data_IF_828624915712
#
_entry.id   IF_828624915712
#
_cell.length_a   1.000
_cell.length_b   1.000
_cell.length_c   1.000
_cell.angle_alpha   90.00
_cell.angle_beta   90.00
_cell.angle_gamma   90.00
#
_symmetry.space_group_name_H-M   'P 1'
#
loop_
_entity.id
_entity.type
_entity.pdbx_description
1 polymer ?
#
# COMPACT_ATOMS: atom_id res chain seq x y z
N UNK A 1 -22.25 -7.22 -9.62
CA UNK A 1 -21.09 -6.80 -10.55
C UNK A 1 -19.63 -6.57 -9.45
N UNK A 2 -19.00 -7.40 -8.63
CA UNK A 2 -17.79 -6.92 -7.67
C UNK A 2 -17.26 -5.16 -8.33
N UNK A 3 -17.68 -4.53 -8.96
CA UNK A 3 -16.73 -3.18 -9.33
C UNK A 3 -16.27 -2.22 -8.08
N UNK A 4 -16.77 -2.56 -6.69
CA UNK A 4 -16.13 -1.85 -5.38
C UNK A 4 -14.83 -2.30 -5.10
N UNK A 5 -15.01 -3.56 -5.52
CA UNK A 5 -13.99 -4.62 -4.64
C UNK A 5 -12.30 -4.51 -5.15
N UNK A 6 -13.02 -4.40 -6.80
CA UNK A 6 -11.58 -3.97 -7.97
C UNK A 6 -11.83 -2.92 -7.33
N UNK A 7 -12.29 -1.92 -7.20
CA UNK A 7 -11.90 -0.17 -7.26
C UNK A 7 -11.23 -0.09 -5.91
N UNK A 8 -11.06 -0.48 -4.91
CA UNK A 8 -10.80 -0.65 -3.97
C UNK A 8 -9.33 -1.06 -4.02
N UNK A 9 -8.99 -2.04 -4.07
CA UNK A 9 -7.89 -2.80 -4.53
C UNK A 9 -7.01 -2.31 -5.78
N UNK A 10 -7.37 -0.92 -6.87
CA UNK A 10 -6.83 -0.43 -7.78
C UNK A 10 -6.52 0.83 -6.92
N UNK A 11 -7.29 1.27 -6.05
CA UNK A 11 -6.74 2.06 -5.14
C UNK A 11 -5.45 2.04 -4.19
N UNK A 12 -5.27 0.75 -3.52
CA UNK A 12 -4.59 0.37 -3.00
C UNK A 12 -3.10 -0.07 -3.95
N UNK A 13 -3.16 -0.31 -4.76
CA UNK A 13 -2.31 -0.31 -6.00
C UNK A 13 -1.83 1.12 -6.28
N UNK A 14 -2.33 1.84 -6.54
CA UNK A 14 -1.91 3.52 -6.64
C UNK A 14 -1.49 3.82 -5.60
N UNK A 15 -1.76 3.29 -4.47
CA UNK A 15 -1.23 4.30 -3.18
C UNK A 15 0.00 3.47 -3.00
N UNK A 16 0.50 2.10 -3.59
CA UNK A 16 1.41 1.76 -3.24
C UNK A 16 2.26 2.31 -4.00
N UNK A 17 1.89 2.58 -5.23
CA UNK A 17 2.89 2.87 -6.12
C UNK A 17 3.61 4.00 -5.84
N UNK A 18 2.49 5.17 -5.54
CA UNK A 18 3.01 6.33 -4.32
C UNK A 18 3.85 6.28 -3.12
N UNK A 19 3.59 5.48 -2.47
CA UNK A 19 4.51 4.97 -1.33
C UNK A 19 5.79 4.75 -1.64
N UNK A 20 6.09 3.83 -2.82
CA UNK A 20 7.00 3.67 -3.31
C UNK A 20 8.13 5.34 -3.77
N UNK A 21 7.38 5.61 -4.68
CA UNK A 21 8.00 7.05 -5.11
C UNK A 21 8.22 8.18 -4.03
N UNK A 22 7.17 8.23 -2.60
CA UNK A 22 7.73 8.76 -1.88
C UNK A 22 8.93 8.47 -1.13
N UNK A 23 8.73 7.58 -0.63
CA UNK A 23 9.98 6.30 -0.19
C UNK A 23 11.30 6.52 -0.78
N UNK A 24 11.64 6.55 -2.13
CA UNK A 24 13.15 7.05 -2.79
C UNK A 24 13.27 8.11 -2.67
N UNK A 25 12.06 9.37 -3.09
CA UNK A 25 12.42 10.79 -3.05
C UNK A 25 12.86 11.02 -1.71
N UNK A 26 12.32 10.59 -0.30
CA UNK A 26 12.87 10.75 1.20
C UNK A 26 14.06 10.02 1.15
N UNK A 27 14.39 8.93 0.98
CA UNK A 27 15.60 8.62 1.16
C UNK A 27 16.84 9.44 0.20
N UNK A 28 16.47 9.83 -0.95
CA UNK A 28 17.19 10.85 -1.38
C UNK A 28 17.50 12.03 -1.24
N UNK A 29 16.52 12.10 -0.52
CA UNK A 29 16.71 14.01 0.53
C UNK A 29 17.30 13.27 2.22
N UNK A 30 17.13 12.21 2.87
CA UNK A 30 17.87 12.09 4.00
C UNK A 30 19.16 11.89 3.65
N UNK A 31 19.38 11.16 2.30
CA UNK A 31 21.20 10.66 1.94
C UNK A 31 21.87 12.43 1.96
N UNK A 32 20.94 13.64 0.91
CA UNK A 32 21.72 14.31 0.79
C UNK A 32 21.93 15.70 2.07
N UNK A 33 21.27 15.94 3.47
CA UNK A 33 20.61 16.25 4.61
C UNK A 33 21.08 15.53 6.10
N UNK A 34 22.23 14.70 5.67
CA UNK A 34 22.48 13.54 6.72
C UNK A 34 21.45 13.24 8.05
N UNK A 35 20.38 13.09 7.69
CA UNK A 35 19.23 13.30 9.01
C UNK A 35 19.18 11.72 9.08
N UNK A 36 18.76 11.54 10.16
CA UNK A 36 18.75 10.20 10.79
C UNK A 36 17.82 9.27 10.21
N UNK A 37 18.15 8.23 9.25
CA UNK A 37 17.56 7.54 8.37
C UNK A 37 16.57 6.86 8.75
N UNK A 38 16.32 6.47 9.90
CA UNK A 38 15.59 5.38 10.75
C UNK A 38 14.17 6.22 11.24
N UNK A 39 14.39 7.10 11.66
CA UNK A 39 13.43 8.24 12.18
C UNK A 39 12.32 8.88 10.92
N UNK A 40 13.27 9.17 9.89
CA UNK A 40 12.41 9.75 8.77
C UNK A 40 11.66 8.82 7.90
N UNK A 41 12.41 8.02 7.69
CA UNK A 41 11.74 6.80 6.57
C UNK A 41 10.39 6.17 7.58
N UNK A 42 10.82 6.00 9.24
CA UNK A 42 9.40 4.66 9.59
C UNK A 42 8.35 4.81 8.87
N UNK A 43 8.01 6.47 8.85
CA UNK A 43 6.49 6.87 8.67
C UNK A 43 6.18 6.50 6.69
N UNK A 44 7.61 6.33 6.18
CA UNK A 44 7.17 5.88 5.01
C UNK A 44 7.34 4.32 4.54
N UNK A 45 7.84 3.42 5.92
CA UNK A 45 8.04 2.18 5.67
C UNK A 45 6.49 1.43 6.31
N UNK A 46 5.64 2.44 7.00
CA UNK A 46 4.55 2.42 7.67
C UNK A 46 3.23 2.63 6.37
N UNK A 47 3.49 3.93 5.71
CA UNK A 47 2.83 3.53 4.74
C UNK A 47 2.70 2.89 3.85
N UNK A 48 3.56 2.30 3.27
CA UNK A 48 3.94 1.22 2.71
C UNK A 48 3.45 -0.49 2.72
N UNK A 49 3.90 -0.53 3.79
CA UNK A 49 3.18 -1.50 4.86
C UNK A 49 1.69 -2.18 4.80
N UNK A 50 1.28 -0.72 4.93
CA UNK A 50 -0.24 -0.01 5.15
C UNK A 50 -1.12 -0.66 3.44
N UNK A 51 -0.16 0.23 2.87
CA UNK A 51 -0.41 -0.22 1.38
C UNK A 51 -0.44 -1.52 0.62
N UNK A 52 -0.15 -2.45 1.37
CA UNK A 52 0.53 -3.77 0.97
C UNK A 52 -0.69 -4.59 1.79
N UNK A 53 -1.04 -4.35 3.13
CA UNK A 53 -2.02 -4.97 3.84
C UNK A 53 -3.50 -4.82 3.54
N UNK A 54 -3.78 -3.50 2.61
CA UNK A 54 -5.13 -3.04 2.19
C UNK A 54 -5.38 -3.91 1.01
N UNK A 55 -4.11 -3.72 0.41
CA UNK A 55 -4.37 -4.58 -1.03
C UNK A 55 -4.73 -6.05 -0.75
N UNK A 56 -3.72 -6.80 0.26
CA UNK A 56 -4.16 -8.37 0.70
C UNK A 56 -5.35 -8.41 0.94
N UNK A 57 -6.02 -7.18 2.05
CA UNK A 57 -7.53 -7.56 2.55
C UNK A 57 -8.73 -7.60 1.36
N UNK A 58 -8.24 -6.51 0.53
CA UNK A 58 -9.26 -6.22 -0.65
C UNK A 58 -9.44 -7.54 -1.62
N UNK A 59 -8.74 -8.34 -1.54
CA UNK A 59 -8.23 -9.44 -2.56
C UNK A 59 -9.12 -10.68 -1.71
N UNK A 60 -8.24 -10.85 -0.31
CA UNK A 60 -9.61 -11.80 1.03
C UNK A 60 -11.11 -11.35 0.76
N UNK A 61 -10.99 -10.11 0.47
CA UNK A 61 -12.93 -9.79 0.60
C UNK A 61 -13.37 -10.24 -0.60
N UNK A 62 -12.47 -10.77 -1.57
CA UNK A 62 -13.41 -10.93 -2.88
C UNK A 62 -13.32 -12.53 -2.65
N UNK A 63 -11.93 -13.16 -2.70
CA UNK A 63 -12.26 -14.66 -2.61
C UNK A 63 -13.17 -14.30 -1.67
N UNK A 64 -13.66 -14.31 -0.33
CA UNK A 64 -14.68 -14.57 0.41
C UNK A 64 -15.91 -14.79 0.23
N UNK A 65 -16.13 -13.38 -0.58
CA UNK A 65 -17.65 -13.06 -1.30
C UNK A 65 -17.82 -14.40 -2.31
N UNK A 66 -16.53 -14.36 -3.15
CA UNK A 66 -17.04 -15.92 -4.27
C UNK A 66 -17.40 -17.31 -3.54
N UNK A 67 -16.40 -17.19 -2.35
CA UNK A 67 -16.91 -18.84 -1.94
C UNK A 67 -18.14 -18.43 -1.07
N UNK A 68 -19.22 -17.59 -0.75
CA UNK A 68 -20.11 -17.44 -0.62
C UNK A 68 -21.61 -17.57 -1.63
N UNK A 69 -20.91 -17.11 -2.99
CA UNK A 69 -22.33 -17.25 -3.85
C UNK A 69 -21.59 -18.95 -4.90
N UNK A 70 -20.57 -19.42 -4.91
CA UNK A 70 -20.71 -20.81 -5.67
C UNK A 70 -20.73 -21.87 -4.66
N UNK A 71 -20.97 -22.02 -3.46
CA UNK A 71 -21.68 -22.74 -2.07
C UNK A 71 -22.84 -22.49 -2.19
#
# INVERSE_FOLDING_TARGET
MYNYVWLSAGMGVLSLILAIFFLVKDLSYCEQTKRKKLTYLLANWGMFLLAIVWIGLGISLYVIIQNQLTA
#
